data_IF_579082086062
#
_entry.id   IF_579082086062
#
_cell.length_a   1.000
_cell.length_b   1.000
_cell.length_c   1.000
_cell.angle_alpha   90.00
_cell.angle_beta   90.00
_cell.angle_gamma   90.00
#
_symmetry.space_group_name_H-M   'P 1'
#
loop_
_entity.id
_entity.type
_entity.pdbx_description
1 polymer ?
#
# COMPACT_ATOMS: atom_id res chain seq x y z
N UNK A 1 -16.33 -7.06 1.81
CA UNK A 1 -15.43 -7.58 0.40
C UNK A 1 -14.60 -7.72 1.26
N UNK A 2 -13.44 -8.75 0.81
CA UNK A 2 -12.39 -9.00 1.76
C UNK A 2 -11.25 -8.19 1.96
N UNK A 3 -11.01 -7.13 0.60
CA UNK A 3 -10.13 -6.31 0.30
C UNK A 3 -10.55 -4.89 0.70
N UNK A 4 -11.54 -4.85 1.55
CA UNK A 4 -12.33 -3.24 2.13
C UNK A 4 -11.32 -3.29 3.44
N UNK A 5 -11.59 -4.83 4.11
CA UNK A 5 -11.22 -5.06 5.52
C UNK A 5 -9.11 -4.70 5.58
N UNK A 6 -8.33 -5.08 4.33
CA UNK A 6 -6.61 -5.02 4.56
C UNK A 6 -6.57 -3.96 5.23
N UNK A 7 -5.37 -3.80 5.49
CA UNK A 7 -4.56 -2.89 6.18
C UNK A 7 -3.75 -2.16 4.82
N UNK A 8 -3.59 -0.72 5.21
CA UNK A 8 -2.50 0.01 3.79
C UNK A 8 -1.18 -0.85 3.73
N UNK A 9 -0.72 -1.46 4.77
CA UNK A 9 0.54 -2.68 4.63
C UNK A 9 0.03 -3.20 3.64
N UNK A 10 -1.02 -4.24 3.98
CA UNK A 10 -1.15 -5.79 2.79
C UNK A 10 -1.92 -4.88 1.28
N UNK A 11 -2.57 -3.85 1.27
CA UNK A 11 -2.59 -3.35 0.31
C UNK A 11 -1.55 -2.65 -0.79
N UNK A 12 -0.72 -1.78 -0.18
CA UNK A 12 0.48 -1.80 -0.69
C UNK A 12 1.32 -2.34 -1.31
N UNK A 13 1.44 -3.65 -0.29
CA UNK A 13 2.33 -4.87 -0.96
C UNK A 13 1.98 -5.58 -1.89
N UNK A 14 0.24 -6.02 -2.15
CA UNK A 14 -0.33 -6.21 -3.23
C UNK A 14 -0.61 -5.46 -4.65
N UNK A 15 -0.46 -4.19 -4.32
CA UNK A 15 -0.51 -2.94 -5.50
C UNK A 15 0.96 -2.98 -6.26
N UNK A 16 1.88 -3.62 -5.59
CA UNK A 16 3.31 -3.76 -5.44
C UNK A 16 3.38 -4.83 -6.39
N UNK A 17 2.80 -6.03 -5.89
CA UNK A 17 2.96 -7.48 -6.36
C UNK A 17 2.30 -7.86 -7.82
N UNK A 18 1.23 -6.97 -7.76
CA UNK A 18 0.92 -6.80 -9.22
C UNK A 18 0.62 -6.05 -10.11
N UNK A 19 2.03 -4.78 -9.91
CA UNK A 19 1.88 -3.81 -10.94
C UNK A 19 2.59 -3.85 -12.28
N UNK A 20 1.72 -4.09 -12.92
CA UNK A 20 2.30 -3.80 -14.21
C UNK A 20 2.65 -2.29 -14.32
N UNK A 21 4.00 -2.13 -14.71
CA UNK A 21 4.59 -0.76 -15.93
C UNK A 21 3.31 -0.62 -16.61
N UNK A 22 2.04 0.22 -16.70
CA UNK A 22 1.41 0.79 -17.73
C UNK A 22 1.86 2.12 -17.02
N UNK A 23 2.09 2.45 -18.64
CA UNK A 23 3.36 3.19 -19.06
C UNK A 23 2.65 5.06 -18.31
N UNK A 24 1.73 4.92 -17.33
CA UNK A 24 1.13 6.25 -16.80
C UNK A 24 0.97 6.19 -15.02
N UNK A 25 1.48 4.79 -14.49
CA UNK A 25 1.20 4.88 -13.20
C UNK A 25 2.59 4.42 -12.35
N UNK A 26 2.97 5.79 -11.95
CA UNK A 26 4.24 4.93 -11.00
C UNK A 26 3.99 5.37 -9.67
N UNK A 27 3.63 4.12 -9.37
CA UNK A 27 2.97 4.06 -7.59
C UNK A 27 4.60 4.50 -6.68
N UNK A 28 5.29 4.16 -7.01
CA UNK A 28 6.27 4.70 -6.11
C UNK A 28 6.38 6.25 -5.93
N UNK A 29 6.39 7.21 -7.24
CA UNK A 29 5.86 8.80 -6.87
C UNK A 29 4.48 8.88 -5.82
N UNK A 30 3.41 8.21 -6.18
CA UNK A 30 2.28 8.54 -5.77
C UNK A 30 2.59 8.16 -4.47
N UNK A 31 3.53 7.39 -3.81
CA UNK A 31 3.72 7.45 -2.33
C UNK A 31 4.42 8.12 -2.10
N UNK A 32 5.55 8.58 -2.61
CA UNK A 32 6.24 9.84 -2.31
C UNK A 32 5.18 11.07 -2.45
N UNK A 33 4.21 11.13 -3.07
CA UNK A 33 3.70 12.58 -3.07
C UNK A 33 2.98 12.83 -1.49
N UNK A 34 2.64 11.53 -0.84
CA UNK A 34 1.66 11.36 0.52
C UNK A 34 2.44 12.76 1.36
N UNK A 35 3.50 12.65 1.27
CA UNK A 35 4.50 13.90 2.30
C UNK A 35 3.76 15.21 1.96
N UNK A 36 3.25 15.13 0.82
CA UNK A 36 2.71 17.02 0.62
C UNK A 36 1.01 16.68 0.38
N UNK A 37 0.55 15.09 0.11
CA UNK A 37 -1.07 15.12 0.09
C UNK A 37 -1.47 14.09 1.13
N UNK A 38 -0.68 14.10 2.39
CA UNK A 38 -1.20 12.82 3.07
C UNK A 38 -2.70 12.47 3.26
N UNK A 39 -3.84 13.49 3.15
CA UNK A 39 -5.12 12.75 3.30
C UNK A 39 -5.54 11.90 2.10
N UNK A 40 -4.64 11.73 0.82
CA UNK A 40 -5.15 10.76 -0.04
C UNK A 40 -4.87 8.99 0.57
N UNK A 41 -3.99 9.19 1.29
CA UNK A 41 -3.60 7.97 2.13
C UNK A 41 -4.92 7.17 2.41
N UNK A 42 -6.09 7.88 3.44
CA UNK A 42 -7.61 7.75 3.57
C UNK A 42 -8.26 7.78 2.64
N UNK A 43 -8.50 9.15 2.01
CA UNK A 43 -9.05 8.80 0.97
C UNK A 43 -9.27 8.33 -0.15
N UNK A 44 -8.22 8.62 -1.59
CA UNK A 44 -8.52 8.10 -2.78
C UNK A 44 -8.11 6.75 -2.72
N UNK A 45 -6.78 6.94 -2.52
CA UNK A 45 -5.87 5.39 -2.69
C UNK A 45 -6.31 4.17 -1.98
N UNK A 46 -6.88 4.05 -0.90
CA UNK A 46 -7.65 2.84 -0.79
C UNK A 46 -8.47 2.17 -2.09
N UNK A 47 -9.15 2.80 -2.35
CA UNK A 47 -9.90 2.84 -3.31
C UNK A 47 -9.23 2.11 -4.64
N UNK A 48 -8.76 3.11 -5.33
CA UNK A 48 -7.30 3.08 -6.39
C UNK A 48 -6.54 1.62 -6.50
N UNK A 49 -6.17 1.12 -5.06
CA UNK A 49 -4.70 0.02 -4.97
C UNK A 49 -6.02 -0.95 -4.88
N UNK A 50 -7.50 -1.31 -4.41
CA UNK A 50 -8.50 -2.12 -4.45
C UNK A 50 -8.66 -2.53 -5.91
N UNK A 51 -9.12 -1.24 -6.45
CA UNK A 51 -9.58 -1.51 -7.46
C UNK A 51 -8.20 -2.24 -8.37
N UNK A 52 -7.11 -1.67 -8.83
CA UNK A 52 -5.89 -2.24 -9.33
C UNK A 52 -6.06 -3.76 -8.50
N UNK A 53 -5.71 -4.47 -7.31
CA UNK A 53 -5.68 -5.18 -7.33
C UNK A 53 -6.68 -6.24 -7.45
N UNK A 54 -7.56 -6.19 -7.64
CA UNK A 54 -9.28 -7.05 -8.06
C UNK A 54 -8.47 -7.27 -9.66
N UNK A 55 -7.92 -5.99 -10.77
CA UNK A 55 -7.73 -6.31 -12.17
C UNK A 55 -6.37 -7.13 -11.81
N UNK A 56 -5.36 -6.64 -11.50
CA UNK A 56 -4.46 -7.96 -10.70
C UNK A 56 -4.75 -9.59 -10.54
N UNK A 57 -5.27 -9.74 -9.54
CA UNK A 57 -6.06 -10.96 -9.28
C UNK A 57 -6.55 -11.80 -10.64
N UNK A 58 -8.22 -11.07 -11.28
CA UNK A 58 -8.74 -11.16 -12.05
C UNK A 58 -8.16 -11.98 -13.59
N UNK A 59 -6.43 -11.47 -13.70
CA UNK A 59 -5.58 -11.70 -14.68
C UNK A 59 -5.06 -12.82 -14.47
N UNK A 60 -4.58 -13.30 -12.88
CA UNK A 60 -3.93 -14.32 -12.81
C UNK A 60 -5.00 -15.53 -12.31
N UNK A 61 -6.53 -15.13 -12.31
CA UNK A 61 -7.58 -16.35 -12.26
C UNK A 61 -7.60 -16.56 -10.84
N UNK A 62 -7.39 -15.36 -9.62
CA UNK A 62 -7.24 -15.46 -8.57
C UNK A 62 -8.23 -15.05 -7.91
N UNK A 63 -8.96 -15.73 -6.74
CA UNK A 63 -10.35 -15.31 -6.16
C UNK A 63 -10.01 -14.45 -5.14
N UNK A 64 -10.44 -13.14 -4.58
CA UNK A 64 -10.29 -12.32 -3.55
C UNK A 64 -10.01 -13.31 -1.87
N UNK A 65 -11.03 -14.03 -1.88
CA UNK A 65 -10.81 -15.36 -0.98
C UNK A 65 -9.55 -16.03 -0.49
N UNK A 66 -9.13 -16.39 -1.84
CA UNK A 66 -7.64 -16.81 -1.62
C UNK A 66 -7.02 -15.95 -1.20
N UNK A 67 -6.62 -14.69 -1.36
CA UNK A 67 -5.79 -13.67 -1.39
C UNK A 67 -5.93 -14.30 0.62
N UNK A 68 -7.01 -14.05 0.74
CA UNK A 68 -7.05 -13.81 2.83
C UNK A 68 -6.10 -15.41 3.15
N UNK A 69 -6.40 -16.31 2.30
CA UNK A 69 -5.92 -17.28 2.81
C UNK A 69 -4.71 -16.81 3.14
N UNK A 70 -4.02 -16.73 1.93
CA UNK A 70 -2.18 -16.62 1.46
C UNK A 70 -1.71 -15.50 2.49
N UNK A 71 -2.49 -14.58 2.55
CA UNK A 71 -2.05 -13.45 4.23
C UNK A 71 -2.30 -13.90 4.89
N UNK A 72 -2.68 -15.07 5.48
CA UNK A 72 -2.68 -15.72 6.85
C UNK A 72 -2.36 -16.65 7.24
N UNK A 73 -1.13 -16.89 6.39
CA UNK A 73 -0.33 -17.97 6.54
C UNK A 73 -0.76 -19.34 6.64
N UNK A 74 -2.10 -19.41 6.29
CA UNK A 74 -2.72 -21.16 6.71
C UNK A 74 -1.60 -21.82 5.33
N UNK A 75 -1.21 -23.49 6.28
CA UNK A 75 -0.49 -24.04 5.72
C UNK A 75 -1.38 -25.04 4.18
N UNK A 76 -1.44 -24.36 3.32
CA UNK A 76 -1.85 -25.26 1.98
C UNK A 76 -0.98 -25.48 0.58
N UNK A 77 -0.74 -26.59 0.04
CA UNK A 77 -0.22 -26.65 -1.19
C UNK A 77 -0.49 -25.41 -2.25
N UNK A 78 -0.05 -24.69 -2.38
CA UNK A 78 -0.44 -23.49 -3.42
C UNK A 78 0.09 -24.07 -4.79
N UNK A 79 -1.55 -23.69 -5.32
CA UNK A 79 -1.49 -23.99 -7.15
C UNK A 79 -0.92 -23.44 -7.32
N UNK A 80 -0.71 -23.80 -8.87
CA UNK A 80 0.24 -23.20 -9.81
C UNK A 80 -0.22 -21.21 -9.94
N UNK A 81 -1.03 -21.02 -9.40
CA UNK A 81 -1.65 -19.27 -9.77
C UNK A 81 -1.08 -18.92 -8.43
N UNK A 82 -1.45 -19.85 -7.70
CA UNK A 82 -0.96 -19.25 -5.90
C UNK A 82 0.33 -18.95 -5.50
N UNK A 83 1.24 -20.03 -6.27
CA UNK A 83 2.32 -19.72 -6.46
C UNK A 83 3.26 -18.71 -7.11
N UNK A 84 2.47 -18.35 -8.27
CA UNK A 84 2.71 -16.68 -9.14
C UNK A 84 2.59 -15.72 -8.36
N UNK A 85 1.77 -15.88 -7.72
CA UNK A 85 1.25 -14.45 -6.94
C UNK A 85 1.94 -14.87 -5.57
N UNK A 86 2.49 -15.48 -4.78
CA UNK A 86 3.91 -15.96 -3.72
C UNK A 86 5.21 -14.98 -4.51
N UNK A 87 5.10 -15.41 -5.76
CA UNK A 87 6.70 -15.32 -6.34
C UNK A 87 6.66 -13.76 -6.28
N UNK A 88 5.54 -13.18 -6.77
CA UNK A 88 5.12 -11.60 -7.41
C UNK A 88 5.20 -11.09 -6.00
N UNK A 89 4.61 -11.57 -5.09
CA UNK A 89 4.97 -10.63 -3.56
C UNK A 89 6.04 -10.69 -2.86
N UNK A 90 6.99 -11.69 -3.25
CA UNK A 90 8.43 -11.85 -2.87
C UNK A 90 9.07 -10.63 -3.73
N UNK A 91 8.81 -10.82 -4.95
CA UNK A 91 9.76 -10.04 -5.49
C UNK A 91 9.62 -8.38 -5.67
N UNK A 92 7.99 -8.31 -5.14
CA UNK A 92 7.87 -6.73 -4.58
C UNK A 92 8.57 -6.22 -3.25
N UNK A 93 8.54 -6.91 -2.43
CA UNK A 93 9.30 -7.07 -1.23
C UNK A 93 10.35 -5.97 -0.87
N UNK A 94 11.60 -5.91 -2.31
CA UNK A 94 12.56 -4.84 -1.64
C UNK A 94 11.57 -3.35 -2.12
N UNK A 95 10.94 -3.40 -2.86
CA UNK A 95 10.20 -1.80 -3.64
C UNK A 95 9.38 -1.54 -1.89
N UNK A 96 8.77 -2.53 -1.64
CA UNK A 96 7.84 -2.74 -0.26
C UNK A 96 8.53 -1.96 1.20
N UNK A 97 9.71 -2.75 0.89
CA UNK A 97 10.24 -2.47 2.35
C UNK A 97 11.06 -0.78 2.40
N UNK A 98 11.10 -0.18 1.44
CA UNK A 98 11.20 1.11 0.59
C UNK A 98 10.06 2.28 1.29
N UNK A 99 9.01 1.67 0.51
CA UNK A 99 7.87 2.33 0.19
C UNK A 99 6.94 2.47 1.87
N UNK A 100 7.20 1.38 2.55
CA UNK A 100 6.00 1.13 3.62
C UNK A 100 6.58 1.94 5.06
N UNK A 101 7.57 2.52 4.74
CA UNK A 101 7.94 3.70 5.85
C UNK A 101 7.36 4.79 5.44
N UNK A 102 6.88 5.46 4.50
CA UNK A 102 6.34 6.51 4.30
C UNK A 102 4.35 6.17 4.45
N UNK A 103 4.15 5.07 4.01
CA UNK A 103 2.80 5.29 4.86
C UNK A 103 2.42 4.94 6.50
N UNK A 104 3.36 4.30 6.60
CA UNK A 104 3.02 4.29 8.17
C UNK A 104 3.62 5.46 8.60
N UNK A 105 4.38 6.33 8.54
CA UNK A 105 4.85 7.82 9.06
C UNK A 105 3.44 8.63 9.00
N UNK A 106 3.13 8.87 7.48
CA UNK A 106 1.88 9.32 7.41
C UNK A 106 0.48 8.44 7.75
N UNK A 107 0.36 7.68 8.21
CA UNK A 107 -0.53 7.12 9.32
C UNK A 107 -0.60 7.41 10.41
N UNK A 108 0.81 7.17 10.73
CA UNK A 108 1.02 7.87 12.35
C UNK A 108 0.72 9.63 12.76
N UNK A 109 0.78 10.26 11.22
CA UNK A 109 1.05 11.69 11.62
C UNK A 109 -0.76 11.94 11.67
N UNK A 110 -1.51 11.24 10.87
CA UNK A 110 -3.14 11.41 10.99
C UNK A 110 -4.07 10.52 11.73
N UNK A 111 -3.21 9.77 12.86
CA UNK A 111 -3.46 9.12 13.96
C UNK A 111 -3.41 10.27 15.26
N UNK A 112 -2.25 9.88 15.55
CA UNK A 112 -1.64 11.29 16.26
C UNK A 112 -2.44 12.57 15.76
N UNK A 113 -2.75 13.60 14.70
CA UNK A 113 -3.84 14.81 14.30
C UNK A 113 -4.84 14.22 15.49
N UNK A 114 -5.75 13.36 15.28
CA UNK A 114 -6.58 13.06 15.86
C UNK A 114 -6.86 12.82 17.62
N UNK A 115 -5.22 12.92 18.14
CA UNK A 115 -4.64 13.21 19.85
C UNK A 115 -4.09 14.45 20.00
N UNK A 116 -2.93 14.51 19.26
CA UNK A 116 -2.08 15.83 19.48
C UNK A 116 -1.61 16.19 18.24
N UNK A 117 -2.14 17.75 17.75
CA UNK A 117 -1.37 18.17 16.28
C UNK A 117 0.19 18.17 16.45
N UNK A 118 0.87 17.45 16.07
CA UNK A 118 2.15 16.97 15.93
C UNK A 118 2.90 17.84 14.84
N UNK A 119 3.85 19.21 14.73
CA UNK A 119 4.55 19.89 14.51
C UNK A 119 5.20 18.88 13.27
N UNK A 120 5.34 18.83 11.89
CA UNK A 120 5.96 17.43 10.96
C UNK A 120 6.99 18.39 10.84
N UNK A 121 8.50 17.54 9.98
CA UNK A 121 9.78 18.49 10.11
C UNK A 121 10.01 19.70 9.40
N UNK A 122 8.54 19.29 8.20
CA UNK A 122 8.12 20.91 7.35
C UNK A 122 7.78 21.79 8.29
N UNK A 123 6.78 21.42 9.27
CA UNK A 123 6.43 22.87 10.32
C UNK A 123 7.46 23.33 10.99
N UNK A 124 8.50 22.48 11.32
CA UNK A 124 9.75 23.06 11.93
C UNK A 124 10.55 23.63 11.23
N UNK A 125 10.55 23.58 9.94
CA UNK A 125 11.66 24.11 8.68
C UNK A 125 10.86 25.48 8.60
N UNK A 126 9.76 25.86 8.29
CA UNK A 126 8.95 26.61 8.22
C UNK A 126 9.48 27.47 9.50
N UNK A 127 8.96 27.51 10.52
CA UNK A 127 9.34 27.93 11.84
C UNK A 127 10.71 28.37 11.65
N UNK A 128 11.48 27.68 11.71
CA UNK A 128 12.99 28.38 11.34
C UNK A 128 13.04 29.33 10.13
N UNK A 129 12.79 29.05 9.32
CA UNK A 129 12.74 30.08 8.03
C UNK A 129 12.10 31.01 8.36
N UNK A 130 10.77 31.33 8.79
CA UNK A 130 10.17 33.10 9.43
C UNK A 130 10.94 33.25 10.43
N UNK A 131 11.50 33.16 11.71
CA UNK A 131 12.09 33.72 12.93
C UNK A 131 13.25 33.64 12.39
#
# INVERSE_FOLDING_TARGET
>A
MFLSSLSFRSLLLLRLALDKKEYACDIEQDIMDLYFFPERLVASYPDEWRAYIKRGLARLKIKEATVAAILSDVPNEPNEEQALLLSKIRNAKPRFDRLIIVVEEVQQAQDADNISALKTPLHRWLEWAIS
#
